data_IF_398568746208
#
_entry.id   IF_398568746208
#
_cell.length_a   1.000
_cell.length_b   1.000
_cell.length_c   1.000
_cell.angle_alpha   90.00
_cell.angle_beta   90.00
_cell.angle_gamma   90.00
#
_symmetry.space_group_name_H-M   'P 1'
#
loop_
_entity.id
_entity.type
_entity.pdbx_description
1 polymer ?
#
# COMPACT_ATOMS: atom_id res chain seq x y z
N UNK A 1 8.77 -17.77 -14.55
CA UNK A 1 9.43 -17.71 -13.26
C UNK A 1 8.66 -18.23 -11.98
N UNK A 2 8.98 -18.81 -11.41
CA UNK A 2 7.57 -19.11 -9.81
C UNK A 2 6.66 -18.12 -9.73
N UNK A 3 5.52 -18.99 -9.78
CA UNK A 3 4.57 -17.78 -9.35
C UNK A 3 5.19 -16.84 -7.86
N UNK A 4 5.16 -17.23 -7.11
CA UNK A 4 5.79 -16.04 -6.04
C UNK A 4 6.36 -14.93 -6.48
N UNK A 5 7.74 -15.10 -7.69
CA UNK A 5 8.59 -13.89 -7.82
C UNK A 5 7.70 -13.43 -8.49
N UNK A 6 6.37 -13.38 -9.13
CA UNK A 6 5.98 -12.63 -10.13
C UNK A 6 5.16 -12.32 -9.15
N UNK A 7 4.35 -12.23 -7.95
CA UNK A 7 3.63 -11.88 -7.39
C UNK A 7 4.62 -10.54 -6.44
N UNK A 8 5.72 -11.07 -5.93
CA UNK A 8 6.48 -10.42 -5.52
C UNK A 8 6.93 -8.79 -6.10
N UNK A 9 7.09 -9.15 -7.39
CA UNK A 9 7.79 -8.12 -8.27
C UNK A 9 6.57 -7.30 -8.77
N UNK A 10 5.34 -8.21 -8.72
CA UNK A 10 3.99 -7.31 -8.68
C UNK A 10 3.62 -6.12 -7.63
N UNK A 11 3.83 -6.37 -6.65
CA UNK A 11 3.36 -5.76 -5.19
C UNK A 11 4.71 -4.91 -5.09
N UNK A 12 5.90 -5.18 -5.49
CA UNK A 12 6.69 -3.77 -5.44
C UNK A 12 6.75 -2.86 -6.70
N UNK A 13 5.83 -3.13 -7.33
CA UNK A 13 5.79 -2.30 -8.80
C UNK A 13 4.23 -1.39 -8.44
N UNK A 14 3.26 -2.15 -7.86
CA UNK A 14 2.29 -1.88 -7.34
C UNK A 14 2.76 -0.50 -6.46
N UNK A 15 3.11 -1.17 -5.45
CA UNK A 15 4.12 0.05 -4.38
C UNK A 15 4.40 1.44 -4.80
N UNK A 16 5.40 0.84 -5.47
CA UNK A 16 6.06 1.92 -6.30
C UNK A 16 5.35 2.95 -6.95
N UNK A 17 4.35 2.55 -8.23
CA UNK A 17 3.57 3.41 -8.95
C UNK A 17 2.20 3.99 -7.80
N UNK A 18 2.03 3.20 -6.71
CA UNK A 18 0.93 3.92 -5.36
C UNK A 18 2.03 5.59 -5.03
N UNK A 19 3.24 5.42 -5.05
CA UNK A 19 4.08 6.26 -4.01
C UNK A 19 4.09 7.52 -5.27
N UNK A 20 4.79 7.07 -6.36
CA UNK A 20 4.66 8.00 -7.29
C UNK A 20 3.28 8.86 -7.67
N UNK A 21 2.04 8.00 -7.48
CA UNK A 21 1.13 8.74 -8.10
C UNK A 21 0.21 9.54 -6.88
N UNK A 22 1.03 9.43 -5.47
CA UNK A 22 0.42 10.18 -4.32
C UNK A 22 0.95 11.68 -4.62
N UNK A 23 2.82 11.62 -4.79
CA UNK A 23 3.41 12.67 -4.52
C UNK A 23 2.83 13.26 -6.06
N UNK A 24 2.67 13.04 -7.03
CA UNK A 24 2.17 13.82 -8.18
C UNK A 24 0.94 14.39 -7.82
N UNK A 25 0.04 13.69 -7.20
CA UNK A 25 -1.59 14.23 -6.58
C UNK A 25 -1.20 15.31 -5.53
N UNK A 26 -0.09 15.23 -4.81
CA UNK A 26 0.54 16.39 -4.01
C UNK A 26 0.54 17.67 -4.61
N UNK A 27 1.76 17.39 -4.95
CA UNK A 27 2.20 18.79 -5.94
C UNK A 27 1.67 18.70 -7.15
N UNK A 28 0.43 18.50 -7.70
CA UNK A 28 -0.33 18.52 -8.76
C UNK A 28 -1.40 19.54 -8.00
N UNK A 29 -2.13 20.47 -9.25
CA UNK A 29 -2.87 21.39 -9.11
C UNK A 29 -3.97 21.18 -10.04
N UNK A 30 -4.11 19.93 -10.92
CA UNK A 30 -4.86 19.91 -11.97
C UNK A 30 -6.17 19.16 -10.54
N UNK A 31 -7.70 19.55 -11.13
CA UNK A 31 -8.69 19.08 -10.58
C UNK A 31 -9.45 17.47 -10.84
N UNK A 32 -8.78 17.50 -11.93
CA UNK A 32 -8.66 16.36 -12.96
C UNK A 32 -8.04 15.16 -12.97
N UNK A 33 -7.50 15.06 -12.24
CA UNK A 33 -5.65 13.67 -12.14
C UNK A 33 -5.92 12.95 -13.00
N UNK A 34 -6.89 12.07 -13.10
CA UNK A 34 -7.36 11.02 -14.62
C UNK A 34 -8.54 10.62 -14.89
N UNK A 35 -9.05 10.60 -15.04
CA UNK A 35 -10.57 9.73 -16.09
C UNK A 35 -11.54 10.16 -14.66
N UNK A 36 -12.04 11.39 -13.82
CA UNK A 36 -12.58 12.40 -13.18
C UNK A 36 -12.46 11.87 -11.68
N UNK A 37 -11.48 11.09 -11.40
CA UNK A 37 -11.24 10.81 -10.02
C UNK A 37 -10.51 12.45 -9.57
N UNK A 38 -10.82 12.88 -8.68
CA UNK A 38 -10.45 14.51 -7.93
C UNK A 38 -9.60 14.04 -7.26
N UNK A 39 -8.61 15.19 -6.95
CA UNK A 39 -7.58 15.19 -5.82
C UNK A 39 -7.29 14.62 -4.51
N UNK A 40 -9.00 15.32 -4.19
CA UNK A 40 -9.29 14.58 -2.57
C UNK A 40 -9.64 13.05 -2.97
N UNK A 41 -10.34 12.64 -3.90
CA UNK A 41 -10.19 11.29 -4.07
C UNK A 41 -9.15 10.09 -4.14
N UNK A 42 -8.07 10.67 -4.73
CA UNK A 42 -7.35 10.56 -4.58
C UNK A 42 -6.35 9.59 -3.44
N UNK A 43 -6.24 11.19 -2.36
CA UNK A 43 -6.13 11.39 -1.25
C UNK A 43 -6.52 10.51 0.02
N UNK A 44 -8.05 10.53 0.04
CA UNK A 44 -8.69 9.79 0.83
C UNK A 44 -8.36 8.36 0.13
N UNK A 45 -8.33 7.92 -0.62
CA UNK A 45 -7.53 6.37 -1.39
C UNK A 45 -6.11 5.96 -0.90
N UNK A 46 -5.13 7.05 -1.30
CA UNK A 46 -4.13 6.57 -0.74
C UNK A 46 -3.90 6.47 0.78
N UNK A 47 -4.76 7.74 1.44
CA UNK A 47 -4.45 7.65 3.24
C UNK A 47 -5.55 5.96 3.67
N UNK A 48 -6.32 5.43 3.03
CA UNK A 48 -6.82 3.94 3.34
C UNK A 48 -5.59 3.17 3.37
N UNK A 49 -5.14 3.03 1.68
CA UNK A 49 -4.21 1.98 1.41
C UNK A 49 -2.97 1.87 2.39
N UNK A 50 -2.36 3.27 2.58
CA UNK A 50 -1.30 3.56 3.88
C UNK A 50 -2.15 2.78 5.34
N UNK A 51 -3.19 2.74 5.80
CA UNK A 51 -3.54 2.21 6.83
C UNK A 51 -3.72 1.18 7.12
N UNK A 52 -3.94 0.27 5.76
CA UNK A 52 -3.98 -1.02 5.49
C UNK A 52 -2.93 -1.59 5.15
N UNK A 53 -1.71 -1.10 4.55
CA UNK A 53 -0.05 -1.42 4.96
C UNK A 53 0.11 -1.18 6.09
N UNK A 54 0.45 -0.58 7.39
CA UNK A 54 0.18 -0.49 8.80
C UNK A 54 -0.29 -1.67 9.22
N UNK A 55 -1.63 -1.97 8.88
CA UNK A 55 -2.11 -2.58 10.16
C UNK A 55 -1.54 -3.90 9.40
N UNK A 56 -1.41 -4.25 8.10
CA UNK A 56 -1.11 -5.57 7.81
C UNK A 56 0.71 -5.83 8.04
N UNK A 57 1.49 -4.30 8.35
CA UNK A 57 2.71 -4.94 8.95
C UNK A 57 2.73 -5.53 10.48
N UNK A 58 1.70 -4.68 11.16
CA UNK A 58 1.63 -4.48 12.30
C UNK A 58 1.24 -6.23 13.11
N UNK A 59 0.52 -6.33 11.66
CA UNK A 59 -0.36 -7.95 12.46
C UNK A 59 0.53 -8.94 12.05
N UNK A 60 1.57 -8.83 11.07
CA UNK A 60 2.67 -10.07 10.66
C UNK A 60 3.39 -9.72 11.35
N UNK A 61 3.81 -8.77 12.38
CA UNK A 61 4.83 -8.56 13.12
C UNK A 61 4.63 -8.94 14.48
N UNK A 62 3.10 -8.89 14.94
CA UNK A 62 2.57 -9.47 15.48
C UNK A 62 2.51 -11.28 15.82
N UNK A 63 2.08 -11.57 14.86
CA UNK A 63 2.07 -13.23 14.56
C UNK A 63 3.62 -13.51 14.91
N UNK A 64 4.50 -12.92 14.00
CA UNK A 64 5.82 -13.57 14.07
C UNK A 64 6.66 -13.29 15.92
N UNK A 65 5.88 -12.56 16.73
CA UNK A 65 6.26 -12.50 17.73
C UNK A 65 5.14 -13.73 18.72
N UNK A 66 4.31 -13.70 18.27
CA UNK A 66 3.90 -14.54 19.04
C UNK A 66 4.19 -16.40 18.99
N UNK A 67 4.99 -16.08 17.64
CA UNK A 67 5.22 -17.54 17.21
C UNK A 67 6.70 -17.98 17.60
N UNK A 68 7.23 -17.13 17.86
CA UNK A 68 8.44 -17.03 18.49
C UNK A 68 8.40 -17.38 19.97
N UNK A 69 7.00 -16.73 20.95
CA UNK A 69 7.17 -16.88 22.33
C UNK A 69 6.22 -18.06 22.50
N UNK A 70 5.92 -18.69 21.42
CA UNK A 70 5.18 -20.40 21.87
C UNK A 70 3.46 -19.94 22.00
N UNK A 71 3.54 -18.81 22.06
CA UNK A 71 2.08 -18.20 22.42
C UNK A 71 0.95 -18.59 21.66
N UNK A 72 1.19 -19.34 20.05
CA UNK A 72 0.00 -19.75 19.16
C UNK A 72 0.09 -21.27 19.38
N UNK A 73 -1.14 -21.88 20.06
CA UNK A 73 -2.25 -22.83 19.78
C UNK A 73 -2.82 -23.60 18.69
#
# INVERSE_FOLDING_TARGET
MKLSKLMHIGSVAAGLTGVVTFVFTIIGSADNLVFGITKVDALLCSGILLLIAIWLAIGTIHHIILERHGEIL
#
